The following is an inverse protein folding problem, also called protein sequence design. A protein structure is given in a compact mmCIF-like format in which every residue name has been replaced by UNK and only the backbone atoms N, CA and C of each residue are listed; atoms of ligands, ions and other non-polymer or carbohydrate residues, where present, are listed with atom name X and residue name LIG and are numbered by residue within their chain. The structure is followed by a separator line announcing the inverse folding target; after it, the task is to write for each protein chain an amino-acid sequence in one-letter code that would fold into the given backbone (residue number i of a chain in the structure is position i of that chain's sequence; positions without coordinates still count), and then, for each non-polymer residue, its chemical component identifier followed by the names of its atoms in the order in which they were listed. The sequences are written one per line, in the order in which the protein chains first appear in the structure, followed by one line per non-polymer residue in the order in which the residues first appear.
data_IF_133501660599
#
_entry.id   IF_133501660599
#
_cell.length_a   1.000
_cell.length_b   1.000
_cell.length_c   1.000
_cell.angle_alpha   90.00
_cell.angle_beta   90.00
_cell.angle_gamma   90.00
#
_symmetry.space_group_name_H-M   'P 1'
#
loop_
_entity.id
_entity.type
_entity.pdbx_description
1 polymer ?
#
# COMPACT_ATOMS: atom_id res chain seq x y z
N UNK A 1 -26.29 52.50 -24.31
CA UNK A 1 -27.25 52.24 -23.15
C UNK A 1 -26.01 50.92 -22.61
N UNK A 2 -26.03 51.43 -21.14
CA UNK A 2 -25.12 50.65 -20.33
C UNK A 2 -26.43 49.56 -19.57
N UNK A 3 -25.76 48.30 -19.37
CA UNK A 3 -26.63 47.16 -18.22
C UNK A 3 -25.88 46.04 -18.29
N UNK A 4 -24.56 46.03 -17.47
CA UNK A 4 -23.81 45.49 -16.85
C UNK A 4 -24.78 44.57 -15.82
N UNK A 5 -24.86 43.03 -16.07
CA UNK A 5 -25.66 42.61 -14.59
C UNK A 5 -24.51 41.75 -14.16
N UNK A 6 -23.66 42.10 -12.98
CA UNK A 6 -22.94 41.77 -11.83
C UNK A 6 -23.73 40.87 -11.08
N UNK A 7 -23.69 39.53 -11.60
CA UNK A 7 -24.26 38.64 -10.46
C UNK A 7 -23.43 38.17 -9.47
N UNK A 8 -23.15 38.70 -7.74
CA UNK A 8 -22.22 38.09 -7.30
C UNK A 8 -23.37 37.09 -6.26
N UNK A 9 -22.79 35.85 -6.11
CA UNK A 9 -23.53 34.82 -5.53
C UNK A 9 -22.33 34.52 -4.37
N UNK A 10 -22.76 34.53 -3.44
CA UNK A 10 -21.61 34.65 -2.04
C UNK A 10 -22.43 33.44 -0.66
N UNK A 11 -20.92 32.86 -0.68
CA UNK A 11 -20.76 32.34 0.78
C UNK A 11 -22.18 31.42 1.23
N UNK A 12 -21.97 29.68 0.95
CA UNK A 12 -22.05 29.28 1.81
C UNK A 12 -21.17 28.49 2.45
N UNK A 13 -20.49 29.26 3.57
CA UNK A 13 -19.81 28.37 4.71
C UNK A 13 -20.26 27.32 5.35
N UNK A 14 -19.97 25.75 4.97
CA UNK A 14 -20.59 24.83 5.67
C UNK A 14 -19.37 25.19 6.16
N UNK A 15 -19.82 24.97 7.82
CA UNK A 15 -19.12 24.61 8.99
C UNK A 15 -18.71 23.08 9.31
N UNK A 16 -17.58 22.39 8.70
CA UNK A 16 -16.93 21.08 8.70
C UNK A 16 -17.08 21.10 10.80
N UNK A 17 -18.03 20.16 11.07
CA UNK A 17 -18.20 19.92 12.44
C UNK A 17 -16.82 18.81 12.05
N UNK A 18 -15.86 19.14 13.30
CA UNK A 18 -14.98 17.60 13.30
C UNK A 18 -16.01 16.73 14.54
N UNK A 19 -16.24 15.95 13.80
CA UNK A 19 -16.58 14.56 14.68
C UNK A 19 -15.66 14.19 15.54
N UNK A 20 -15.15 14.59 16.30
CA UNK A 20 -14.21 14.09 17.08
C UNK A 20 -15.06 12.33 17.74
N UNK A 21 -14.62 11.29 16.84
CA UNK A 21 -15.14 10.17 17.00
C UNK A 21 -13.95 9.72 18.08
N UNK A 22 -15.00 9.50 19.00
CA UNK A 22 -13.97 9.10 20.84
C UNK A 22 -12.87 7.65 19.78
N UNK A 23 -11.99 8.05 19.85
CA UNK A 23 -10.95 6.71 19.84
C UNK A 23 -10.72 5.56 21.37
N UNK A 24 -12.00 4.87 21.69
CA UNK A 24 -11.81 3.89 22.36
C UNK A 24 -11.28 2.38 21.57
N UNK A 25 -9.83 3.02 21.99
CA UNK A 25 -8.72 1.82 22.54
C UNK A 25 -9.32 0.50 21.81
N UNK A 26 -8.97 0.04 20.09
CA UNK A 26 -8.02 -1.13 19.73
C UNK A 26 -6.65 0.16 19.79
N UNK A 27 -5.72 -0.73 20.30
CA UNK A 27 -4.42 -0.27 20.28
C UNK A 27 -3.91 -0.04 19.25
N UNK A 28 -4.26 0.35 17.82
CA UNK A 28 -3.52 0.45 16.56
C UNK A 28 -1.76 0.69 16.62
N UNK A 29 -1.22 -0.48 16.39
CA UNK A 29 0.23 -0.90 16.46
C UNK A 29 0.65 -0.13 15.50
N UNK A 30 1.32 1.25 15.58
CA UNK A 30 1.53 2.92 14.97
C UNK A 30 2.79 2.14 13.90
N UNK A 31 3.19 0.73 13.84
CA UNK A 31 4.32 0.19 12.56
C UNK A 31 3.28 0.05 11.59
N UNK A 32 2.09 -1.19 12.16
CA UNK A 32 1.38 -1.69 11.04
C UNK A 32 0.50 -0.11 10.45
N UNK A 33 0.05 1.16 11.11
CA UNK A 33 -0.52 2.05 11.07
C UNK A 33 0.42 2.95 10.00
N UNK A 34 1.61 2.60 9.65
CA UNK A 34 2.42 3.55 9.23
C UNK A 34 2.61 3.05 7.83
N UNK A 35 2.50 1.42 7.60
CA UNK A 35 2.09 0.57 6.47
C UNK A 35 0.58 0.63 5.57
N UNK A 36 -0.22 0.96 6.23
CA UNK A 36 -1.61 1.11 5.89
C UNK A 36 -1.48 2.48 5.74
N UNK A 37 -0.81 3.62 5.91
CA UNK A 37 -0.80 4.97 5.19
C UNK A 37 0.18 4.96 3.98
N UNK A 38 0.37 3.83 3.71
CA UNK A 38 1.41 3.69 2.44
C UNK A 38 0.53 3.63 1.35
N UNK A 39 1.04 4.33 0.04
CA UNK A 39 0.29 4.29 -0.61
C UNK A 39 0.26 2.96 -1.57
N UNK A 40 1.19 1.95 -1.09
CA UNK A 40 1.59 0.59 -1.75
C UNK A 40 0.70 -0.65 -1.20
N UNK A 41 0.40 -0.17 0.71
CA UNK A 41 -1.09 -1.14 1.14
C UNK A 41 -2.24 -1.24 0.23
N UNK A 42 -2.48 -0.25 -0.38
CA UNK A 42 -3.92 -0.47 -1.64
C UNK A 42 -3.75 -0.21 -2.97
N UNK A 43 -2.64 -0.57 -3.68
CA UNK A 43 -2.16 0.34 -4.71
C UNK A 43 -2.78 -0.85 -5.85
N UNK A 44 -3.81 -0.50 -6.63
CA UNK A 44 -4.55 -0.84 -7.80
C UNK A 44 -3.31 -0.84 -8.88
N UNK A 45 -3.35 -1.93 -9.55
CA UNK A 45 -2.48 -2.31 -10.89
C UNK A 45 -3.59 -2.46 -11.84
N UNK A 46 -3.58 -1.67 -13.36
CA UNK A 46 -4.43 -2.11 -13.98
C UNK A 46 -4.36 -3.06 -14.92
N UNK A 47 -5.71 -4.18 -15.41
CA UNK A 47 -5.54 -5.72 -15.72
C UNK A 47 -5.18 -6.60 -14.28
N UNK A 48 -5.61 -6.53 -13.13
CA UNK A 48 -5.18 -7.20 -12.14
C UNK A 48 -6.67 -7.16 -11.19
N UNK A 49 -6.57 -7.85 -10.33
CA UNK A 49 -7.66 -7.58 -8.94
C UNK A 49 -7.03 -8.58 -7.57
N UNK A 50 -7.15 -7.53 -6.37
CA UNK A 50 -6.48 -7.70 -5.36
C UNK A 50 -7.34 -9.26 -5.06
N UNK A 51 -6.93 -10.26 -4.11
CA UNK A 51 -7.60 -11.82 -3.95
C UNK A 51 -7.74 -11.39 -2.26
N UNK A 52 -6.67 -11.40 -2.12
CA UNK A 52 -6.11 -11.05 -0.42
C UNK A 52 -5.53 -10.39 -0.06
N UNK A 53 -5.84 -9.44 0.99
CA UNK A 53 -5.02 -8.69 2.16
C UNK A 53 -4.57 -9.15 3.03
N UNK A 54 -3.44 -9.70 3.71
CA UNK A 54 -3.05 -9.52 5.34
C UNK A 54 -2.62 -8.91 5.88
N UNK A 55 -2.88 -7.98 6.69
CA UNK A 55 -2.56 -7.59 7.85
C UNK A 55 -1.51 -8.13 9.23
N UNK A 56 -0.63 -7.85 9.08
CA UNK A 56 0.10 -8.49 10.52
C UNK A 56 0.75 -7.67 11.30
N UNK A 57 -0.14 -7.53 12.46
CA UNK A 57 0.30 -6.24 13.35
C UNK A 57 1.49 -6.63 14.16
N UNK A 58 2.49 -5.53 14.59
CA UNK A 58 3.80 -6.05 15.26
C UNK A 58 3.82 -6.75 16.29
N UNK A 59 4.77 -7.62 17.09
CA UNK A 59 4.85 -8.07 18.20
C UNK A 59 5.76 -9.72 18.75
N UNK A 60 5.36 -9.73 19.22
CA UNK A 60 6.53 -11.58 19.53
C UNK A 60 5.55 -12.72 19.51
N UNK A 61 6.54 -13.70 19.01
CA UNK A 61 6.20 -15.23 18.63
C UNK A 61 6.84 -15.60 19.37
N UNK A 62 6.90 -16.71 20.19
CA UNK A 62 7.76 -17.31 21.08
C UNK A 62 9.41 -16.75 21.26
N UNK A 63 9.33 -15.30 21.76
CA UNK A 63 10.37 -14.87 22.13
C UNK A 63 11.17 -14.14 21.16
N UNK A 64 10.47 -14.23 19.74
CA UNK A 64 11.16 -13.90 18.32
C UNK A 64 10.42 -12.28 18.18
N UNK A 65 10.64 -11.66 17.66
CA UNK A 65 10.24 -10.60 17.34
C UNK A 65 9.66 -10.89 15.80
N UNK A 66 7.90 -10.26 15.93
CA UNK A 66 7.17 -10.59 14.71
C UNK A 66 7.10 -8.48 13.90
N UNK A 67 7.35 -8.52 13.01
CA UNK A 67 6.78 -7.13 12.43
C UNK A 67 6.16 -6.79 11.75
N UNK A 68 5.62 -5.40 11.87
CA UNK A 68 4.62 -5.22 10.81
C UNK A 68 4.58 -5.38 9.60
N UNK A 69 2.99 -5.98 9.07
CA UNK A 69 3.75 -6.50 7.62
C UNK A 69 1.84 -6.45 7.12
N UNK A 70 2.25 -5.74 5.35
CA UNK A 70 0.63 -6.16 4.92
C UNK A 70 1.02 -6.45 3.34
N UNK A 71 0.75 -8.09 3.38
CA UNK A 71 0.88 -8.86 2.51
C UNK A 71 -0.56 -8.70 1.61
N UNK A 72 -0.12 -8.13 0.44
CA UNK A 72 -1.23 -7.95 -0.56
C UNK A 72 -1.11 -9.29 -1.74
N UNK A 73 -2.35 -10.31 -2.14
CA UNK A 73 -1.89 -11.03 -2.83
C UNK A 73 -2.88 -10.81 -4.73
N UNK A 74 -2.41 -10.23 -5.76
CA UNK A 74 -3.09 -10.04 -6.97
C UNK A 74 -2.91 -10.87 -7.82
N UNK A 75 -4.55 -11.00 -8.57
CA UNK A 75 -4.94 -12.31 -9.50
C UNK A 75 -4.36 -11.06 -10.59
N UNK A 76 -3.80 -11.83 -11.72
CA UNK A 76 -3.25 -11.04 -13.22
C UNK A 76 -4.86 -11.44 -14.07
N UNK A 77 -5.41 -11.10 -15.08
CA UNK A 77 -6.21 -11.51 -15.92
C UNK A 77 -6.12 -12.09 -16.64
N UNK A 78 -6.86 -12.94 -17.50
CA UNK A 78 -6.53 -13.56 -18.12
C UNK A 78 -6.70 -12.93 -19.78
N UNK A 79 -5.98 -13.20 -20.50
CA UNK A 79 -4.40 -14.17 -20.50
C UNK A 79 -3.33 -13.18 -19.63
N UNK A 80 -2.48 -14.18 -18.68
CA UNK A 80 -1.89 -13.40 -17.54
C UNK A 80 -0.74 -13.09 -18.53
N UNK A 81 -0.44 -11.87 -18.49
CA UNK A 81 0.57 -11.52 -18.81
C UNK A 81 1.40 -10.54 -17.37
N UNK A 82 2.77 -11.35 -16.92
CA UNK A 82 3.20 -10.80 -15.59
C UNK A 82 4.25 -9.49 -15.63
N UNK A 83 5.06 -9.70 -16.97
CA UNK A 83 6.05 -8.76 -16.85
C UNK A 83 5.11 -7.28 -17.03
N UNK A 84 4.32 -6.94 -17.77
CA UNK A 84 3.85 -5.12 -17.43
C UNK A 84 3.32 -5.14 -16.17
N UNK A 85 2.41 -5.98 -15.47
CA UNK A 85 1.98 -5.69 -14.41
C UNK A 85 2.85 -5.76 -13.54
N UNK A 86 4.18 -6.42 -13.40
CA UNK A 86 5.64 -6.41 -12.43
C UNK A 86 6.12 -5.01 -12.17
N UNK A 87 6.26 -4.69 -14.00
CA UNK A 87 6.59 -3.03 -14.39
C UNK A 87 5.54 -2.38 -13.68
N UNK A 88 4.57 -2.15 -13.54
CA UNK A 88 3.82 -1.16 -12.96
C UNK A 88 4.13 -1.16 -11.59
N UNK A 89 3.92 -2.65 -11.05
CA UNK A 89 4.41 -2.91 -9.83
C UNK A 89 5.40 -2.07 -8.88
N UNK A 90 6.45 -2.47 -9.66
CA UNK A 90 7.63 -1.69 -9.51
C UNK A 90 7.98 0.07 -9.79
N UNK A 91 7.35 0.01 -10.86
CA UNK A 91 7.04 2.03 -10.85
C UNK A 91 5.86 2.38 -9.84
N UNK A 92 5.23 2.23 -9.41
CA UNK A 92 3.90 2.34 -8.17
C UNK A 92 4.78 2.48 -6.62
N UNK A 93 5.92 1.05 -6.61
CA UNK A 93 6.80 1.19 -5.37
C UNK A 93 7.49 2.22 -5.04
N UNK A 94 8.19 2.49 -6.57
CA UNK A 94 9.53 3.90 -6.49
C UNK A 94 8.35 5.11 -6.27
N UNK A 95 7.44 5.03 -7.07
CA UNK A 95 6.57 6.51 -6.70
C UNK A 95 6.00 6.74 -5.73
N UNK A 96 5.99 5.91 -4.93
CA UNK A 96 5.44 5.99 -3.38
C UNK A 96 6.61 6.26 -2.30
N UNK A 97 8.04 6.18 -3.13
CA UNK A 97 9.35 6.22 -2.12
C UNK A 97 10.00 5.67 -1.88
N UNK A 98 9.82 4.24 -2.26
CA UNK A 98 10.68 2.99 -2.07
C UNK A 98 11.82 2.78 -3.07
N UNK A 99 12.81 2.47 -2.17
CA UNK A 99 14.55 2.68 -3.07
C UNK A 99 14.81 1.29 -3.51
N UNK A 100 14.17 0.82 -4.76
CA UNK A 100 14.22 -0.94 -4.76
C UNK A 100 16.13 -0.86 -4.98
N UNK A 101 16.33 -1.78 -4.73
CA UNK A 101 18.58 -2.21 -5.03
C UNK A 101 18.70 -3.68 -5.07
N UNK A 102 17.37 -4.26 -4.88
CA UNK A 102 17.75 -5.84 -5.44
C UNK A 102 16.80 -6.36 -6.49
N UNK A 103 17.26 -6.37 -7.84
CA UNK A 103 16.30 -6.97 -8.41
C UNK A 103 16.65 -8.48 -9.10
N UNK A 104 15.78 -8.96 -9.67
CA UNK A 104 15.92 -10.73 -10.28
C UNK A 104 14.84 -10.98 -10.93
N UNK A 105 14.64 -11.41 -11.63
CA UNK A 105 13.74 -12.08 -13.03
C UNK A 105 12.15 -12.11 -12.59
N UNK A 106 11.75 -12.37 -11.50
CA UNK A 106 10.61 -12.70 -10.89
C UNK A 106 10.20 -11.26 -9.76
N UNK A 107 11.10 -10.31 -9.93
CA UNK A 107 10.73 -9.17 -9.21
C UNK A 107 11.65 -8.43 -8.29
N UNK A 108 11.40 -7.65 -7.72
CA UNK A 108 12.49 -6.43 -6.84
C UNK A 108 12.27 -6.89 -5.35
N UNK A 109 13.07 -6.47 -4.49
CA UNK A 109 13.10 -5.52 -3.20
C UNK A 109 13.79 -4.23 -3.01
N UNK A 110 13.39 -3.70 -1.60
CA UNK A 110 13.82 -1.98 -1.60
C UNK A 110 13.45 -1.73 -0.30
N UNK A 111 13.76 -0.40 -0.14
CA UNK A 111 13.20 -0.03 1.35
C UNK A 111 13.20 1.65 1.47
N UNK A 112 12.61 1.89 2.21
CA UNK A 112 11.57 2.90 2.89
C UNK A 112 11.90 3.44 4.31
N UNK A 113 12.14 5.03 4.43
CA UNK A 113 12.08 5.25 5.71
C UNK A 113 10.47 5.34 6.13
N UNK A 114 10.19 4.78 7.12
CA UNK A 114 8.35 4.76 7.43
C UNK A 114 8.64 5.87 8.84
N UNK A 115 7.30 6.52 9.24
CA UNK A 115 7.24 6.99 10.64
C UNK A 115 6.78 5.68 11.22
N UNK A 116 6.60 6.28 12.66
CA UNK A 116 7.22 7.17 13.38
C UNK A 116 8.95 7.62 13.14
N UNK A 117 9.81 6.30 13.13
CA UNK A 117 11.17 6.61 13.12
C UNK A 117 11.74 5.04 13.11
N UNK A 118 11.07 4.43 11.87
CA UNK A 118 11.56 2.81 11.82
C UNK A 118 11.91 2.82 10.03
N UNK A 119 12.13 1.70 9.96
CA UNK A 119 12.74 1.35 8.48
C UNK A 119 11.70 0.28 7.52
N UNK A 120 11.16 0.23 6.57
CA UNK A 120 10.31 -0.70 5.59
C UNK A 120 11.18 -1.08 4.93
N UNK A 121 10.82 -2.27 5.05
CA UNK A 121 11.39 -3.10 3.55
C UNK A 121 10.53 -3.52 2.05
N UNK A 122 9.95 -3.75 1.54
CA UNK A 122 9.09 -4.50 0.49
C UNK A 122 10.00 -5.32 -0.40
N UNK A 123 8.54 -6.13 -0.38
CA UNK A 123 9.00 -7.30 -1.74
C UNK A 123 8.14 -7.39 -2.53
N UNK A 124 8.22 -6.59 -4.09
CA UNK A 124 7.18 -7.02 -5.10
C UNK A 124 7.78 -8.24 -5.93
N UNK A 125 6.99 -8.74 -6.59
CA UNK A 125 7.28 -10.16 -7.16
C UNK A 125 6.28 -11.28 -7.28
N UNK A 126 6.58 -11.95 -8.85
CA UNK A 126 5.58 -12.43 -9.19
C UNK A 126 5.93 -14.30 -9.17
N UNK A 127 5.06 -14.73 -8.44
CA UNK A 127 5.11 -16.45 -8.41
C UNK A 127 3.84 -17.19 -9.28
N UNK A 128 4.61 -18.53 -9.58
CA UNK A 128 3.66 -19.50 -9.76
C UNK A 128 3.81 -20.38 -8.60
N UNK A 129 2.19 -20.52 -8.46
CA UNK A 129 2.06 -21.60 -7.43
C UNK A 129 1.85 -22.80 -7.84
N UNK A 130 2.76 -24.24 -8.08
CA UNK A 130 2.65 -25.66 -8.23
C UNK A 130 0.98 -26.26 -8.42
N UNK A 131 0.05 -25.66 -7.33
CA UNK A 131 -1.35 -25.80 -7.14
C UNK A 131 -2.60 -25.39 -7.98
N UNK A 132 -1.52 -23.85 -8.69
CA UNK A 132 -2.60 -22.70 -9.27
C UNK A 132 -2.05 -22.23 -10.54
N UNK A 133 -3.20 -22.72 -11.45
CA UNK A 133 -2.33 -22.75 -13.00
C UNK A 133 -1.92 -21.39 -13.51
N UNK A 134 -2.10 -20.15 -12.99
CA UNK A 134 -2.14 -18.88 -13.02
C UNK A 134 -0.98 -17.69 -11.84
N UNK A 135 -0.13 -17.12 -13.06
CA UNK A 135 0.76 -16.22 -12.03
C UNK A 135 0.02 -15.54 -11.15
N UNK A 136 1.06 -15.02 -9.82
CA UNK A 136 0.03 -13.84 -8.72
C UNK A 136 1.08 -13.00 -8.45
N UNK A 137 1.18 -11.62 -8.36
CA UNK A 137 1.91 -10.34 -7.87
C UNK A 137 1.09 -10.74 -6.76
N UNK A 138 2.73 -11.08 -5.61
CA UNK A 138 3.05 -10.25 -4.42
C UNK A 138 3.19 -9.21 -4.18
N UNK A 139 2.90 -8.24 -2.89
CA UNK A 139 3.43 -7.34 -2.35
C UNK A 139 3.48 -7.34 -0.84
N UNK A 140 4.61 -7.12 -0.75
CA UNK A 140 4.54 -7.41 0.73
C UNK A 140 5.59 -6.20 1.58
N UNK A 141 5.35 -5.62 1.84
CA UNK A 141 5.75 -4.06 2.72
C UNK A 141 5.82 -4.25 4.46
N UNK A 142 6.84 -4.53 5.06
CA UNK A 142 7.31 -4.86 6.02
C UNK A 142 7.54 -3.64 6.68
N UNK A 143 7.63 -3.28 8.04
CA UNK A 143 8.13 -2.48 9.02
C UNK A 143 9.00 -2.91 10.27
N UNK A 144 10.00 -2.62 10.35
CA UNK A 144 11.19 -2.91 10.99
C UNK A 144 11.22 -1.54 11.97
N UNK A 145 11.22 -2.12 13.53
CA UNK A 145 11.41 -0.97 14.55
C UNK A 145 13.34 -1.24 14.54
N UNK A 146 14.03 -0.02 14.30
CA UNK A 146 15.18 -0.07 14.75
C UNK A 146 15.60 0.12 16.55
#
# INVERSE_FOLDING_TARGET
MPGAVRTAIAHILAASLPLVLSACGEGTDPALAALQADPMATVEIEGTTTEEVTETPAGTTLGKPVYAEIELLINLADPPNPEPVLKSALEAAESSGWLLDRYTEAGASGEKDLPPDGRGEITVSVFEFESEPEPQLRITPTHCST
#
